data_IF_177626727957
#
_entry.id   IF_177626727957
#
_cell.length_a   1.000
_cell.length_b   1.000
_cell.length_c   1.000
_cell.angle_alpha   90.00
_cell.angle_beta   90.00
_cell.angle_gamma   90.00
#
_symmetry.space_group_name_H-M   'P 1'
#
loop_
_entity.id
_entity.type
_entity.pdbx_description
1 polymer ?
#
# COMPACT_ATOMS: atom_id res chain seq x y z
N UNK A 1 10.88 71.29 44.93
CA UNK A 1 9.50 70.52 44.34
C UNK A 1 9.36 69.82 43.03
N UNK A 2 9.37 68.92 42.67
CA UNK A 2 9.30 68.20 41.18
C UNK A 2 7.45 68.72 40.31
N UNK A 3 7.38 69.15 39.65
CA UNK A 3 6.21 69.23 38.65
C UNK A 3 7.14 68.65 37.11
N UNK A 4 6.13 67.84 36.75
CA UNK A 4 5.28 67.21 36.17
C UNK A 4 6.05 67.77 34.69
N UNK A 5 6.60 66.16 33.86
CA UNK A 5 6.12 65.99 32.29
C UNK A 5 5.00 64.80 32.31
N UNK A 6 4.42 65.03 31.72
CA UNK A 6 3.65 63.91 31.31
C UNK A 6 3.94 63.11 29.94
N UNK A 7 4.40 61.78 30.09
CA UNK A 7 4.34 60.77 29.21
C UNK A 7 2.69 60.45 28.80
N UNK A 8 2.45 60.52 27.46
CA UNK A 8 1.54 60.08 27.01
C UNK A 8 1.59 58.82 26.58
N UNK A 9 1.41 57.57 26.91
CA UNK A 9 1.20 56.79 26.27
C UNK A 9 0.47 56.33 25.45
N UNK A 10 0.89 55.81 24.44
CA UNK A 10 -0.20 55.95 23.26
C UNK A 10 -0.32 53.61 23.43
N UNK A 11 -1.37 53.52 23.88
CA UNK A 11 -1.51 52.32 24.03
C UNK A 11 -1.86 51.62 22.52
N UNK A 12 -1.02 51.37 21.53
CA UNK A 12 -1.52 50.77 20.57
C UNK A 12 -2.33 49.63 20.71
N UNK A 13 -3.16 49.42 20.17
CA UNK A 13 -3.99 47.67 20.51
C UNK A 13 -3.86 47.50 18.63
N UNK A 14 -2.70 46.66 18.84
CA UNK A 14 -2.64 45.37 17.82
C UNK A 14 -3.64 45.13 17.79
N UNK A 15 -4.76 45.18 16.95
CA UNK A 15 -6.00 43.91 16.39
C UNK A 15 -4.99 43.20 15.56
N UNK A 16 -4.84 41.94 16.05
CA UNK A 16 -4.10 40.90 15.46
C UNK A 16 -5.37 40.33 15.11
N UNK A 17 -5.89 40.47 13.82
CA UNK A 17 -6.64 39.40 12.42
C UNK A 17 -6.07 38.62 12.62
N UNK A 18 -6.42 37.34 13.52
CA UNK A 18 -6.03 35.84 13.76
C UNK A 18 -6.11 35.32 12.25
N UNK A 19 -5.26 35.43 11.24
CA UNK A 19 -5.19 34.40 10.00
C UNK A 19 -5.93 32.97 10.56
N UNK A 20 -6.88 32.51 10.63
CA UNK A 20 -7.19 30.83 11.13
C UNK A 20 -7.42 29.99 9.57
N UNK A 21 -5.77 29.52 10.17
CA UNK A 21 -5.71 28.37 8.75
C UNK A 21 -6.92 27.65 9.24
N UNK A 22 -7.64 27.34 7.75
CA UNK A 22 -9.14 26.47 7.74
C UNK A 22 -8.60 24.88 8.03
N UNK A 23 -9.12 24.09 8.71
CA UNK A 23 -8.73 22.91 8.72
C UNK A 23 -9.11 22.13 7.39
N UNK A 24 -8.20 21.47 6.68
CA UNK A 24 -8.36 19.93 5.96
C UNK A 24 -9.82 19.61 5.85
N UNK A 25 -10.75 19.69 4.81
CA UNK A 25 -11.66 18.49 4.62
C UNK A 25 -11.61 17.51 4.79
N UNK A 26 -12.50 16.68 5.33
CA UNK A 26 -12.29 15.07 5.54
C UNK A 26 -13.24 14.51 4.62
N UNK A 27 -12.79 13.59 3.75
CA UNK A 27 -13.91 12.99 2.64
C UNK A 27 -13.75 11.20 2.65
N UNK A 28 -14.63 10.93 2.93
CA UNK A 28 -14.66 9.40 2.26
C UNK A 28 -14.57 8.96 1.22
N UNK A 29 -13.15 8.72 0.71
CA UNK A 29 -12.97 8.55 -0.61
C UNK A 29 -12.66 6.80 -1.26
N UNK A 30 -13.28 5.83 -0.12
CA UNK A 30 -13.57 4.53 -0.36
C UNK A 30 -14.51 3.91 0.36
N UNK A 31 -14.74 3.12 -0.23
CA UNK A 31 -15.91 1.73 0.99
C UNK A 31 -15.66 0.73 0.58
N UNK A 32 -14.73 -0.13 1.30
CA UNK A 32 -14.36 -1.87 1.19
C UNK A 32 -15.55 -2.58 1.54
N UNK A 33 -16.73 -1.85 2.23
CA UNK A 33 -17.95 -1.97 2.38
C UNK A 33 -18.75 -1.25 2.91
N UNK A 34 -19.81 -1.77 4.12
CA UNK A 34 -20.71 -1.02 4.67
C UNK A 34 -20.33 -0.32 6.46
N UNK A 35 -18.91 -1.26 6.68
CA UNK A 35 -18.43 -0.93 7.87
C UNK A 35 -16.60 0.00 7.51
N UNK A 36 -16.32 -1.31 6.41
CA UNK A 36 -14.98 -0.46 6.28
C UNK A 36 -14.36 0.71 5.09
N UNK A 37 -13.72 1.71 5.40
CA UNK A 37 -14.18 2.37 4.79
C UNK A 37 -12.62 3.43 5.02
N UNK A 38 -12.04 4.48 3.81
CA UNK A 38 -10.84 5.19 3.84
C UNK A 38 -11.63 6.52 4.12
N UNK A 39 -11.21 7.33 4.49
CA UNK A 39 -11.02 8.52 4.76
C UNK A 39 -9.78 9.46 4.08
N UNK A 40 -9.93 10.54 3.37
CA UNK A 40 -8.94 11.40 2.88
C UNK A 40 -8.82 12.66 3.80
N UNK A 41 -8.24 13.36 4.32
CA UNK A 41 -8.02 14.29 5.07
C UNK A 41 -6.93 14.84 4.76
N UNK A 42 -7.42 16.37 3.52
CA UNK A 42 -6.46 16.86 2.70
C UNK A 42 -7.20 17.51 1.77
N UNK A 43 -6.48 18.53 1.03
CA UNK A 43 -6.99 19.30 -0.30
C UNK A 43 -6.83 18.83 -1.65
N UNK A 44 -7.91 18.83 -2.69
CA UNK A 44 -7.32 18.55 -3.71
C UNK A 44 -6.82 17.12 -4.23
N UNK A 45 -7.58 16.47 -3.46
CA UNK A 45 -7.98 15.13 -2.83
C UNK A 45 -6.36 14.58 -2.88
N UNK A 46 -5.26 15.26 -2.14
CA UNK A 46 -4.30 14.81 -1.66
C UNK A 46 -4.05 15.28 -0.31
N UNK A 47 -3.43 14.47 0.53
CA UNK A 47 -3.81 14.30 1.98
C UNK A 47 -3.11 13.74 2.85
N UNK A 48 -3.30 12.99 3.93
CA UNK A 48 -3.55 12.02 5.40
C UNK A 48 -4.52 11.28 5.30
N UNK A 49 -4.24 10.03 4.92
CA UNK A 49 -5.03 8.55 4.78
C UNK A 49 -5.21 7.54 5.61
N UNK A 50 -6.71 7.54 6.60
CA UNK A 50 -6.99 7.18 7.23
C UNK A 50 -7.91 5.58 6.72
N UNK A 51 -7.65 4.78 7.75
CA UNK A 51 -8.70 3.53 7.29
C UNK A 51 -9.64 3.47 9.04
N UNK A 52 -10.58 3.55 8.58
CA UNK A 52 -11.63 2.88 9.61
C UNK A 52 -12.24 1.43 9.19
N UNK A 53 -12.94 0.85 10.56
CA UNK A 53 -13.55 -0.34 10.40
C UNK A 53 -14.22 -0.26 11.85
N UNK A 54 -15.54 -0.06 11.55
CA UNK A 54 -16.50 0.18 12.73
C UNK A 54 -16.64 -0.96 13.54
N UNK A 55 -16.67 -2.11 12.88
CA UNK A 55 -17.64 -3.43 13.31
C UNK A 55 -16.14 -3.77 14.72
N UNK A 56 -14.63 -3.84 14.15
CA UNK A 56 -13.47 -4.06 14.51
C UNK A 56 -12.84 -2.85 15.84
N UNK A 57 -14.01 -1.69 15.38
CA UNK A 57 -13.13 -0.38 16.43
C UNK A 57 -11.69 -0.08 15.97
N UNK A 58 -11.47 -0.33 14.74
CA UNK A 58 -9.79 0.03 13.90
C UNK A 58 -10.52 1.78 13.44
N UNK A 59 -9.66 2.48 14.08
CA UNK A 59 -8.89 3.87 13.24
C UNK A 59 -7.54 4.09 12.98
N UNK A 60 -7.02 3.69 12.22
CA UNK A 60 -5.74 4.20 11.82
C UNK A 60 -5.28 4.92 10.79
N UNK A 61 -3.72 5.42 10.77
CA UNK A 61 -3.18 5.86 9.60
C UNK A 61 -2.27 5.26 9.22
N UNK A 62 -2.72 4.66 8.02
CA UNK A 62 -1.62 4.60 6.80
C UNK A 62 -1.04 5.06 6.41
N UNK A 63 -1.23 6.62 6.12
CA UNK A 63 -0.27 7.25 4.91
C UNK A 63 -0.50 9.09 5.90
N UNK A 64 0.44 9.01 6.17
CA UNK A 64 0.92 10.68 6.90
C UNK A 64 0.46 11.26 6.24
N UNK A 65 0.74 11.87 5.32
CA UNK A 65 0.69 12.60 4.16
C UNK A 65 0.77 12.65 2.84
N UNK A 66 0.32 13.77 2.05
CA UNK A 66 0.64 13.23 0.44
C UNK A 66 0.27 11.80 -0.39
N UNK A 67 -0.96 11.29 0.19
CA UNK A 67 -1.87 10.33 0.15
C UNK A 67 -2.49 10.64 -1.29
N UNK A 68 -2.19 10.44 -2.56
CA UNK A 68 -3.33 10.33 -3.60
C UNK A 68 -4.25 9.48 -3.94
N UNK A 69 -5.54 9.87 -4.79
CA UNK A 69 -6.06 8.14 -4.75
C UNK A 69 -6.17 7.70 -5.81
N UNK A 70 -6.04 6.52 -5.55
CA UNK A 70 -6.01 5.45 -6.45
C UNK A 70 -6.97 6.43 -7.86
N UNK A 71 -6.84 6.19 -9.55
CA UNK A 71 -8.05 6.20 -10.31
C UNK A 71 -8.07 5.23 -11.34
N UNK A 72 -7.55 4.24 -10.83
CA UNK A 72 -8.06 2.94 -12.07
C UNK A 72 -9.05 1.77 -10.49
N UNK A 73 -9.37 0.58 -11.54
CA UNK A 73 -10.49 -0.01 -10.56
C UNK A 73 -9.94 -0.66 -9.73
N UNK A 74 -10.51 -0.61 -8.71
CA UNK A 74 -9.86 -1.11 -7.27
C UNK A 74 -11.28 -2.13 -6.50
N UNK A 75 -10.81 -3.19 -6.52
CA UNK A 75 -11.91 -3.86 -6.17
C UNK A 75 -11.48 -4.92 -4.99
N UNK A 76 -11.77 -4.76 -3.56
CA UNK A 76 -11.09 -5.17 -2.24
C UNK A 76 -12.08 -5.98 -1.27
N UNK A 77 -12.29 -7.36 -1.45
CA UNK A 77 -13.23 -7.63 -0.58
C UNK A 77 -12.34 -8.65 0.64
N UNK A 78 -10.99 -8.50 0.50
CA UNK A 78 -10.09 -9.55 1.68
C UNK A 78 -10.68 -8.35 3.15
N UNK A 79 -10.79 -9.10 4.19
CA UNK A 79 -10.65 -8.43 5.72
C UNK A 79 -9.13 -8.42 6.42
N UNK A 80 -8.93 -9.59 6.33
CA UNK A 80 -7.36 -9.41 7.28
C UNK A 80 -6.14 -9.05 6.01
N UNK A 81 -6.44 -9.28 5.11
CA UNK A 81 -4.90 -8.06 4.10
C UNK A 81 -5.51 -7.29 3.22
N UNK A 82 -5.11 -5.99 3.83
CA UNK A 82 -5.20 -4.84 3.18
C UNK A 82 -4.67 -4.20 2.18
N UNK A 83 -4.47 -3.53 1.04
CA UNK A 83 -3.58 -2.92 0.30
C UNK A 83 -4.14 -1.72 -1.02
N UNK A 84 -3.54 -1.19 -0.25
CA UNK A 84 -4.29 0.45 -0.92
C UNK A 84 -3.15 0.91 -1.90
N UNK A 85 -3.16 0.85 -3.05
CA UNK A 85 -2.75 1.76 -3.98
C UNK A 85 -2.67 3.30 -3.56
N UNK A 86 -1.83 4.05 -4.21
CA UNK A 86 -1.72 5.34 -4.82
C UNK A 86 -1.34 5.96 -6.37
N UNK A 87 -1.78 6.85 -6.63
CA UNK A 87 -1.55 7.43 -7.90
C UNK A 87 -0.32 8.01 -7.79
N UNK A 88 0.44 7.86 -9.13
CA UNK A 88 1.71 8.42 -9.56
C UNK A 88 2.67 7.12 -9.64
N UNK A 89 2.74 6.49 -8.75
CA UNK A 89 3.92 5.55 -8.40
C UNK A 89 2.91 4.15 -7.90
N UNK A 90 3.19 2.83 -8.69
CA UNK A 90 2.26 1.72 -7.99
C UNK A 90 2.49 1.02 -7.03
N UNK A 91 3.16 2.16 -6.23
CA UNK A 91 3.23 1.78 -4.56
C UNK A 91 2.37 1.31 -3.65
N UNK A 92 1.98 0.76 -2.73
CA UNK A 92 0.88 0.67 -2.15
C UNK A 92 1.45 0.36 -0.36
N UNK A 93 -0.07 0.98 0.47
CA UNK A 93 0.00 0.22 1.72
C UNK A 93 -0.29 -0.71 1.85
N UNK A 94 -0.02 -1.60 2.85
CA UNK A 94 -0.33 -2.85 3.38
C UNK A 94 -0.51 -3.39 4.80
N UNK A 95 -1.27 -3.73 5.08
CA UNK A 95 -1.76 -4.27 6.19
C UNK A 95 -2.03 -5.74 6.31
N UNK A 96 -1.09 -6.35 7.36
CA UNK A 96 -1.27 -8.16 7.34
C UNK A 96 -2.63 -8.45 8.55
N UNK A 97 -3.15 -7.64 9.11
CA UNK A 97 -4.17 -7.83 10.39
C UNK A 97 -4.83 -6.77 10.70
N UNK A 98 -5.65 -6.57 9.19
CA UNK A 98 -7.38 -5.99 9.40
C UNK A 98 -6.76 -4.46 9.21
N UNK A 99 -5.77 -3.68 9.20
CA UNK A 99 -5.75 -2.04 9.18
C UNK A 99 -5.30 -1.66 10.52
N UNK A 100 -4.48 -2.71 11.51
CA UNK A 100 -3.89 -2.32 12.57
C UNK A 100 -2.90 -1.74 12.27
N UNK A 101 -1.91 -2.64 12.09
CA UNK A 101 -0.39 -2.06 11.48
C UNK A 101 -0.57 -2.14 9.67
N UNK A 102 0.56 -1.11 9.70
CA UNK A 102 0.60 -1.05 8.25
C UNK A 102 2.06 -0.50 7.79
N UNK A 103 2.53 -1.42 6.80
CA UNK A 103 4.21 -1.46 5.74
C UNK A 103 3.72 -0.70 4.56
N UNK A 104 4.54 -0.19 4.12
CA UNK A 104 4.92 -0.57 2.76
C UNK A 104 5.02 -1.67 1.96
N UNK A 105 4.27 -1.70 0.44
CA UNK A 105 4.91 -2.96 -0.10
C UNK A 105 5.93 -2.61 -1.37
N UNK A 106 6.77 -3.52 -1.95
CA UNK A 106 7.81 -3.93 -3.12
C UNK A 106 7.23 -4.16 -3.71
N UNK A 107 7.98 -4.11 -5.01
CA UNK A 107 8.31 -4.84 -6.82
C UNK A 107 9.54 -5.23 -5.83
N UNK A 108 9.72 -6.69 -6.81
CA UNK A 108 10.81 -7.48 -6.92
C UNK A 108 11.69 -6.76 -7.24
N UNK A 109 13.16 -6.77 -7.05
CA UNK A 109 14.49 -6.29 -7.33
C UNK A 109 14.85 -6.50 -8.53
N UNK A 110 14.05 -7.68 -9.61
CA UNK A 110 14.32 -7.76 -10.68
C UNK A 110 13.46 -7.25 -11.82
N UNK A 111 13.86 -7.19 -13.36
CA UNK A 111 12.78 -7.17 -14.29
C UNK A 111 11.97 -7.63 -14.34
N UNK A 112 10.42 -6.69 -14.38
CA UNK A 112 9.10 -7.24 -14.53
C UNK A 112 8.55 -6.59 -15.62
N UNK A 113 8.78 -5.75 -16.22
CA UNK A 113 8.74 -5.43 -17.66
C UNK A 113 9.62 -5.46 -18.50
N UNK A 114 8.81 -5.37 -19.71
CA UNK A 114 9.52 -5.71 -21.04
C UNK A 114 10.28 -4.56 -21.29
N UNK A 115 10.67 -3.34 -20.74
CA UNK A 115 11.48 -2.45 -21.02
C UNK A 115 12.73 -2.54 -19.51
N UNK A 116 12.68 -3.47 -18.91
CA UNK A 116 13.55 -3.75 -18.04
C UNK A 116 13.58 -3.42 -16.72
N UNK A 117 12.24 -2.67 -16.37
CA UNK A 117 11.94 -1.89 -15.05
C UNK A 117 11.45 -3.19 -14.62
N UNK A 118 11.38 -2.69 -12.92
CA UNK A 118 10.73 -3.57 -12.27
C UNK A 118 9.57 -3.82 -11.93
N UNK A 119 8.98 -2.15 -12.08
CA UNK A 119 7.17 -2.30 -11.79
C UNK A 119 6.52 -1.57 -13.03
N UNK A 120 5.63 -1.45 -13.12
CA UNK A 120 4.84 -1.42 -14.29
C UNK A 120 4.51 0.39 -14.26
N UNK A 121 4.35 1.05 -15.13
CA UNK A 121 3.56 2.25 -15.19
C UNK A 121 2.36 2.27 -14.95
N UNK A 122 2.27 3.56 -14.00
CA UNK A 122 1.06 3.79 -13.66
C UNK A 122 -0.56 3.66 -14.98
N UNK A 123 -0.21 4.00 -15.70
CA UNK A 123 -0.78 4.22 -17.19
C UNK A 123 -1.30 2.92 -17.55
N UNK A 124 -0.52 2.05 -17.71
CA UNK A 124 -0.68 0.26 -17.21
C UNK A 124 -1.19 -0.64 -16.93
N UNK A 125 -1.70 -0.26 -15.73
CA UNK A 125 -2.91 -0.62 -14.75
C UNK A 125 -3.82 -0.53 -15.42
N UNK A 126 -4.33 -1.95 -15.22
CA UNK A 126 -6.09 -2.01 -15.61
C UNK A 126 -6.96 -1.86 -14.12
N UNK A 127 -6.13 -2.55 -13.28
CA UNK A 127 -7.35 -2.66 -12.11
C UNK A 127 -6.10 -3.18 -11.08
N UNK A 128 -6.56 -3.04 -9.53
CA UNK A 128 -5.81 -3.86 -8.58
C UNK A 128 -7.22 -4.35 -7.86
N UNK A 129 -6.88 -5.71 -7.15
CA UNK A 129 -8.00 -6.62 -6.67
C UNK A 129 -7.14 -7.00 -5.77
N UNK A 130 -8.03 -7.27 -4.92
CA UNK A 130 -7.33 -8.01 -3.71
C UNK A 130 -8.61 -9.14 -2.52
N UNK A 131 -8.19 -9.96 -3.35
CA UNK A 131 -9.59 -11.36 -3.35
C UNK A 131 -8.79 -12.79 -2.27
N UNK A 132 -9.54 -13.48 -1.41
CA UNK A 132 -8.45 -14.63 -0.89
C UNK A 132 -7.20 -14.28 0.06
N UNK A 133 -7.26 -12.86 0.21
CA UNK A 133 -5.76 -12.44 1.23
C UNK A 133 -4.41 -12.34 0.39
N UNK A 134 -4.90 -12.11 -0.77
CA UNK A 134 -3.90 -12.12 -1.69
C UNK A 134 -4.25 -10.70 -3.19
N UNK A 135 -2.77 -10.14 -3.20
CA UNK A 135 -3.31 -8.77 -4.32
C UNK A 135 -2.90 -9.23 -5.70
N UNK A 136 -3.55 -8.70 -6.14
CA UNK A 136 -3.32 -8.88 -7.95
C UNK A 136 -3.44 -7.41 -8.90
N UNK A 137 -2.37 -7.16 -9.19
CA UNK A 137 -2.23 -5.90 -10.02
C UNK A 137 -2.49 -6.31 -11.16
N UNK A 138 -3.57 -5.77 -11.85
CA UNK A 138 -3.44 -6.39 -13.52
C UNK A 138 -2.78 -5.21 -14.49
N UNK A 139 -2.15 -5.48 -15.30
CA UNK A 139 -1.69 -4.09 -16.22
C UNK A 139 -2.24 -4.89 -17.79
N UNK A 140 -1.63 -4.13 -18.66
CA UNK A 140 -1.77 -4.41 -20.14
C UNK A 140 -0.94 -5.27 -20.56
N UNK A 141 -0.10 -5.38 -20.13
CA UNK A 141 0.96 -6.58 -20.34
C UNK A 141 1.08 -7.63 -19.59
N UNK A 142 1.03 -7.55 -18.19
CA UNK A 142 1.00 -8.55 -17.29
C UNK A 142 0.29 -8.32 -16.34
N UNK A 143 0.18 -9.74 -15.12
CA UNK A 143 -0.13 -10.05 -13.79
C UNK A 143 0.85 -9.72 -12.78
N UNK A 144 0.81 -9.24 -11.89
CA UNK A 144 1.27 -9.08 -10.40
C UNK A 144 0.90 -9.16 -9.63
N UNK A 145 1.52 -10.41 -8.71
CA UNK A 145 0.56 -11.07 -7.87
C UNK A 145 2.02 -11.13 -6.40
N UNK A 146 0.82 -10.42 -5.09
CA UNK A 146 1.08 -10.70 -3.81
C UNK A 146 1.88 -12.84 -3.67
N UNK A 147 2.42 -13.21 -3.01
CA UNK A 147 2.41 -14.66 -2.18
C UNK A 147 0.99 -15.21 -1.78
N UNK A 148 0.51 -15.94 -1.65
CA UNK A 148 -0.45 -16.37 -1.47
C UNK A 148 -0.34 -16.38 0.50
N UNK A 149 -1.61 -16.27 1.60
CA UNK A 149 -1.85 -15.73 2.70
C UNK A 149 -1.34 -16.67 3.43
N UNK A 150 0.06 -16.88 3.84
CA UNK A 150 0.97 -17.76 4.59
C UNK A 150 2.17 -17.25 4.57
N UNK A 151 2.89 -17.83 5.53
CA UNK A 151 4.60 -17.78 5.39
C UNK A 151 4.96 -19.33 5.58
N UNK A 152 5.66 -19.58 4.43
CA UNK A 152 6.18 -20.47 4.81
C UNK A 152 6.91 -21.06 6.22
N UNK A 153 6.63 -22.47 6.40
CA UNK A 153 7.25 -22.62 7.36
C UNK A 153 8.61 -23.06 8.17
N UNK A 154 9.52 -23.24 6.44
CA UNK A 154 10.60 -23.70 5.89
C UNK A 154 11.45 -22.57 6.88
N UNK A 155 10.65 -21.26 6.43
CA UNK A 155 11.62 -20.36 6.42
C UNK A 155 11.59 -19.25 7.82
N UNK A 156 10.54 -19.85 8.72
CA UNK A 156 9.98 -19.36 9.73
C UNK A 156 11.08 -19.59 11.12
N UNK A 157 11.56 -19.07 12.20
CA UNK A 157 12.25 -19.45 13.20
C UNK A 157 12.14 -21.00 13.51
N UNK A 158 13.39 -21.21 14.11
CA UNK A 158 13.71 -22.51 14.37
C UNK A 158 13.14 -23.92 12.75
N UNK A 159 12.47 -23.43 11.47
CA UNK A 159 12.33 -23.73 10.46
C UNK A 159 12.82 -24.60 9.83
N UNK A 160 13.32 -25.46 8.69
CA UNK A 160 14.68 -26.48 8.59
C UNK A 160 15.55 -25.72 7.60
N UNK A 161 14.95 -24.17 6.63
CA UNK A 161 15.49 -24.00 5.47
C UNK A 161 15.21 -24.29 3.92
N UNK A 162 15.34 -24.16 3.11
CA UNK A 162 14.76 -24.03 1.96
C UNK A 162 16.38 -24.56 1.27
N UNK A 163 16.78 -25.73 1.02
CA UNK A 163 17.91 -25.87 0.23
C UNK A 163 17.60 -26.35 -1.47
N UNK A 164 18.58 -24.89 -2.43
CA UNK A 164 18.47 -25.04 -3.50
C UNK A 164 19.78 -25.06 -4.37
N UNK A 165 19.62 -25.66 -5.63
CA UNK A 165 20.45 -25.71 -6.12
C UNK A 165 20.68 -25.73 -7.69
N UNK A 166 21.43 -24.30 -8.17
CA UNK A 166 21.14 -23.29 -9.01
C UNK A 166 22.48 -23.60 -9.98
N UNK A 167 21.83 -23.62 -11.38
CA UNK A 167 23.41 -23.14 -12.33
C UNK A 167 23.75 -21.89 -12.20
N UNK A 168 24.98 -21.49 -12.15
CA UNK A 168 26.12 -20.97 -11.85
C UNK A 168 25.93 -19.45 -13.42
N UNK A 169 25.66 -20.29 -14.28
CA UNK A 169 25.22 -20.12 -16.28
C UNK A 169 26.81 -20.12 -16.74
N UNK A 170 27.80 -20.90 -15.56
CA UNK A 170 29.29 -21.18 -16.35
C UNK A 170 29.29 -23.15 -16.20
N UNK A 171 27.79 -23.25 -15.99
CA UNK A 171 27.83 -24.73 -16.14
C UNK A 171 27.71 -25.44 -15.12
N UNK A 172 28.31 -24.89 -14.06
CA UNK A 172 28.33 -25.33 -12.96
C UNK A 172 27.40 -25.37 -11.17
N UNK A 173 27.04 -26.17 -10.80
CA UNK A 173 25.85 -26.12 -9.50
C UNK A 173 26.34 -25.37 -8.69
N UNK A 174 25.67 -24.52 -8.05
CA UNK A 174 25.91 -23.77 -7.03
C UNK A 174 24.94 -23.94 -5.85
N UNK A 175 25.07 -24.89 -4.38
CA UNK A 175 24.02 -24.96 -4.02
C UNK A 175 23.97 -23.68 -2.73
N UNK A 176 22.97 -23.27 -2.34
CA UNK A 176 22.79 -22.55 -1.79
C UNK A 176 21.41 -22.36 -0.55
N UNK A 177 21.21 -22.25 0.89
CA UNK A 177 20.53 -22.06 2.04
C UNK A 177 19.82 -20.73 2.17
N UNK A 178 18.94 -20.05 1.63
CA UNK A 178 18.36 -18.94 2.65
C UNK A 178 18.38 -19.24 3.80
N UNK A 179 19.21 -18.26 4.41
CA UNK A 179 19.62 -17.96 5.86
C UNK A 179 18.10 -18.04 6.27
N UNK A 180 17.60 -18.65 7.74
CA UNK A 180 16.35 -17.93 7.73
C UNK A 180 16.82 -16.88 8.68
N UNK A 181 17.64 -16.58 9.12
CA UNK A 181 17.91 -14.89 9.53
C UNK A 181 17.77 -13.54 8.65
N UNK A 182 17.59 -14.43 7.35
CA UNK A 182 17.21 -13.58 5.55
C UNK A 182 16.46 -14.10 5.10
N UNK A 183 15.24 -14.17 5.10
CA UNK A 183 14.51 -15.28 4.66
C UNK A 183 13.80 -15.04 3.01
N UNK A 184 14.17 -13.47 2.85
CA UNK A 184 13.53 -13.19 1.83
C UNK A 184 12.39 -12.17 2.24
N UNK A 185 11.23 -11.86 1.05
CA UNK A 185 10.40 -11.22 1.55
C UNK A 185 9.44 -11.99 2.45
N UNK A 186 8.82 -11.58 3.15
CA UNK A 186 7.47 -12.47 4.19
C UNK A 186 6.06 -12.17 2.98
N UNK A 187 5.24 -12.63 3.47
CA UNK A 187 4.18 -12.84 2.99
C UNK A 187 3.33 -11.44 2.66
N UNK A 188 3.24 -11.22 1.36
CA UNK A 188 2.47 -9.92 1.09
C UNK A 188 2.90 -8.94 0.99
N UNK A 189 4.58 -8.76 1.47
CA UNK A 189 4.92 -7.46 1.20
C UNK A 189 5.75 -7.52 -0.27
N UNK A 190 5.84 -8.35 -1.07
CA UNK A 190 6.45 -7.85 -2.39
C UNK A 190 5.57 -8.32 -3.65
N UNK A 191 5.10 -7.88 -5.09
CA UNK A 191 4.58 -8.20 -5.63
C UNK A 191 5.56 -8.39 -6.72
N UNK A 192 5.01 -9.66 -7.61
CA UNK A 192 6.21 -10.08 -8.94
C UNK A 192 5.19 -10.84 -9.98
N UNK A 193 5.58 -10.51 -10.89
CA UNK A 193 5.07 -11.53 -11.85
C UNK A 193 5.63 -12.89 -12.22
N UNK A 194 4.97 -13.83 -12.69
CA UNK A 194 5.60 -15.08 -12.70
C UNK A 194 7.45 -15.07 -13.37
N UNK A 195 7.56 -14.34 -14.50
CA UNK A 195 8.62 -14.24 -15.14
C UNK A 195 9.66 -13.44 -13.97
N UNK A 196 9.20 -12.35 -13.66
CA UNK A 196 9.97 -12.06 -12.35
C UNK A 196 10.29 -12.66 -11.40
N UNK A 197 9.44 -13.66 -11.01
CA UNK A 197 9.62 -14.67 -10.21
C UNK A 197 10.43 -15.65 -10.41
N UNK A 198 11.15 -16.42 -11.56
CA UNK A 198 12.12 -16.93 -12.39
C UNK A 198 13.05 -16.71 -12.14
N UNK A 199 14.13 -17.43 -11.26
CA UNK A 199 15.10 -16.79 -10.57
C UNK A 199 15.44 -15.82 -9.71
N UNK A 200 14.23 -15.46 -8.93
CA UNK A 200 14.01 -15.19 -7.88
C UNK A 200 13.95 -16.51 -6.86
N UNK A 201 15.05 -16.45 -5.65
CA UNK A 201 14.67 -17.07 -4.22
C UNK A 201 13.38 -17.08 -3.52
N UNK A 202 12.11 -16.07 -3.92
CA UNK A 202 10.77 -16.47 -3.58
C UNK A 202 10.39 -17.56 -4.36
N UNK A 203 10.71 -17.97 -5.43
CA UNK A 203 10.15 -19.04 -6.30
C UNK A 203 10.12 -20.40 -5.36
N UNK A 204 11.17 -20.43 -4.54
CA UNK A 204 11.18 -21.45 -3.94
C UNK A 204 10.45 -22.03 -2.52
N UNK A 205 9.47 -20.80 -2.23
CA UNK A 205 9.03 -20.91 -0.78
C UNK A 205 7.31 -21.71 -1.35
N UNK A 206 6.73 -22.25 -1.08
CA UNK A 206 5.18 -23.20 -0.97
C UNK A 206 4.41 -21.78 -1.46
N UNK A 207 4.62 -20.78 -0.92
CA UNK A 207 3.31 -19.35 -0.84
C UNK A 207 3.71 -18.76 -2.03
N UNK A 208 4.89 -19.52 -3.00
CA UNK A 208 5.10 -18.88 -4.80
C UNK A 208 4.73 -19.54 -5.30
N UNK A 209 4.21 -20.74 -5.38
CA UNK A 209 3.60 -22.08 -5.73
C UNK A 209 2.50 -21.85 -6.42
N UNK A 210 2.25 -22.47 -7.97
CA UNK A 210 0.83 -22.25 -8.52
C UNK A 210 0.19 -21.38 -8.27
N UNK A 211 0.60 -20.42 -8.82
CA UNK A 211 -0.12 -18.90 -9.16
C UNK A 211 -0.94 -19.08 -9.99
N UNK A 212 -2.04 -18.13 -9.99
CA UNK A 212 -3.30 -18.27 -11.43
C UNK A 212 -2.28 -17.43 -12.34
N UNK A 213 -2.86 -17.61 -13.34
CA UNK A 213 -2.86 -16.86 -14.37
C UNK A 213 -3.14 -15.98 -14.91
N UNK A 214 -4.91 -15.32 -13.96
CA UNK A 214 -5.56 -14.54 -13.95
C UNK A 214 -6.31 -14.03 -12.30
N UNK A 215 -6.59 -12.76 -12.36
CA UNK A 215 -7.30 -12.67 -11.35
C UNK A 215 -8.29 -13.07 -10.86
N UNK A 216 -8.04 -13.77 -9.73
CA UNK A 216 -9.23 -14.73 -9.37
C UNK A 216 -11.47 -14.16 -9.25
N UNK A 217 -12.18 -14.80 -9.51
CA UNK A 217 -13.34 -13.92 -9.65
C UNK A 217 -13.47 -13.36 -8.28
N UNK A 218 -13.97 -12.74 -8.07
CA UNK A 218 -15.09 -11.85 -6.84
C UNK A 218 -16.25 -11.87 -6.71
N UNK A 219 -16.93 -12.56 -6.37
CA UNK A 219 -18.15 -12.79 -5.82
C UNK A 219 -18.77 -12.34 -4.50
N UNK A 220 -20.04 -11.32 -4.81
CA UNK A 220 -20.75 -10.82 -3.62
C UNK A 220 -20.13 -9.86 -2.84
N UNK A 221 -19.31 -8.93 -3.90
CA UNK A 221 -18.84 -7.51 -3.86
C UNK A 221 -19.49 -6.66 -3.28
N UNK A 222 -19.51 -6.15 -2.40
CA UNK A 222 -20.63 -4.63 -2.26
C UNK A 222 -19.80 -3.15 -2.08
N UNK A 223 -18.37 -3.28 -1.96
CA UNK A 223 -17.67 -2.17 -2.01
C UNK A 223 -17.98 -0.99 -3.26
N UNK A 224 -17.20 -0.09 -3.48
CA UNK A 224 -17.17 0.60 -4.68
C UNK A 224 -15.69 0.30 -5.61
N UNK A 225 -16.01 0.35 -6.61
CA UNK A 225 -15.00 -0.37 -7.51
C UNK A 225 -13.84 0.68 -7.77
N UNK A 226 -14.39 2.00 -7.58
CA UNK A 226 -13.45 2.71 -7.42
C UNK A 226 -12.91 4.06 -6.72
N UNK A 227 -11.89 4.49 -6.49
CA UNK A 227 -11.78 6.03 -5.27
C UNK A 227 -12.68 6.91 -5.95
N UNK A 228 -13.40 7.86 -5.30
CA UNK A 228 -13.89 9.02 -5.29
C UNK A 228 -13.28 10.07 -4.32
N UNK A 229 -13.41 11.08 -5.11
CA UNK A 229 -12.92 12.66 -4.42
C UNK A 229 -13.54 13.79 -4.63
N UNK A 230 -13.57 14.84 -3.99
CA UNK A 230 -14.02 15.80 -4.81
C UNK A 230 -13.29 16.92 -4.44
N UNK A 231 -12.67 17.09 -6.01
CA UNK A 231 -11.00 18.09 -5.46
C UNK A 231 -11.52 19.67 -5.27
N UNK A 232 -12.81 19.91 -4.70
CA UNK A 232 -13.43 21.30 -4.56
C UNK A 232 -13.63 21.37 -2.86
N UNK A 233 -13.53 20.34 -2.43
CA UNK A 233 -13.95 20.29 -0.96
C UNK A 233 -13.39 21.27 -0.10
N UNK A 234 -13.80 21.68 0.53
CA UNK A 234 -13.44 22.98 1.54
C UNK A 234 -12.89 24.22 0.61
N UNK A 235 -12.99 24.44 -0.58
CA UNK A 235 -12.50 25.72 -1.20
C UNK A 235 -13.79 26.71 -0.97
#
# INVERSE_FOLDING_TARGET
MKGLCTVLAATSVVLATGCQAKEPPTQVVYRFDDHRFLELKGWGCEGELWYTDTFRGIHTRPVSQFYRIFTKKFVHPSERYIAIPTWDDPGTMISKDYGKTWSPQFFSVGPNEPDGTNQPSYEDIISFTVVNDQGFLQTKHRLYMSSKPFEDPRILPGGPGIAYTVDDGMGNKVSGKPDPRSPGWAWGMVYMTKQGLEGSTQQLKANWQDLPDSVPDVKGYTGWEHMQCNMDAGK
#
